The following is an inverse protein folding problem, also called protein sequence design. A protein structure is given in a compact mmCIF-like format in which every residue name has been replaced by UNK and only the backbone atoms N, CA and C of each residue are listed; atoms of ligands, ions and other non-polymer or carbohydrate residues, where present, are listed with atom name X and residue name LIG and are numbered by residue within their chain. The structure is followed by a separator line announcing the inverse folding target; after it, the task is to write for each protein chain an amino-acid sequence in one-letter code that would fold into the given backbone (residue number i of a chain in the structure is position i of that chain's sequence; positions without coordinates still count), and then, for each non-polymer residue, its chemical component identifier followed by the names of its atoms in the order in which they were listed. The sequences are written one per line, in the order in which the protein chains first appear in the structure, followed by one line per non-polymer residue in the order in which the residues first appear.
data_IF_744691336526
#
_entry.id   IF_744691336526
#
_cell.length_a   1.000
_cell.length_b   1.000
_cell.length_c   1.000
_cell.angle_alpha   90.00
_cell.angle_beta   90.00
_cell.angle_gamma   90.00
#
_symmetry.space_group_name_H-M   'P 1'
#
loop_
_entity.id
_entity.type
_entity.pdbx_description
1 polymer ?
#
# COMPACT_ATOMS: atom_id res chain seq x y z
N UNK A 1 -52.37 54.15 77.34
CA UNK A 1 -53.08 52.75 77.85
C UNK A 1 -53.34 52.62 77.03
N UNK A 2 -52.66 51.35 75.26
CA UNK A 2 -53.25 50.92 74.23
C UNK A 2 -53.15 49.54 74.34
N UNK A 3 -54.46 48.96 73.93
CA UNK A 3 -54.05 47.43 74.73
C UNK A 3 -53.95 46.66 73.19
N UNK A 4 -52.70 45.86 73.13
CA UNK A 4 -52.98 44.29 72.25
C UNK A 4 -54.10 44.00 71.82
N UNK A 5 -54.03 43.27 70.49
CA UNK A 5 -54.48 42.51 70.07
C UNK A 5 -53.30 41.65 69.04
N UNK A 6 -53.07 40.31 69.23
CA UNK A 6 -52.12 39.16 68.71
C UNK A 6 -53.01 38.93 67.31
N UNK A 7 -52.50 38.72 66.28
CA UNK A 7 -53.08 38.13 65.16
C UNK A 7 -51.97 36.77 64.28
N UNK A 8 -51.84 35.49 64.43
CA UNK A 8 -51.24 34.81 64.13
C UNK A 8 -51.80 34.92 63.07
N UNK A 9 -51.01 34.86 61.41
CA UNK A 9 -50.56 34.58 60.36
C UNK A 9 -50.20 32.80 60.42
N UNK A 10 -50.79 32.27 59.78
CA UNK A 10 -50.50 31.01 58.77
C UNK A 10 -49.43 30.51 58.26
N UNK A 11 -48.17 30.29 58.76
CA UNK A 11 -46.93 29.83 57.32
C UNK A 11 -47.10 29.04 56.55
N UNK A 12 -47.31 29.08 55.10
CA UNK A 12 -48.10 28.30 53.94
C UNK A 12 -46.17 28.26 53.41
N UNK A 13 -45.51 27.22 53.42
CA UNK A 13 -44.16 26.95 53.11
C UNK A 13 -44.49 26.27 51.52
N UNK A 14 -44.15 27.26 50.49
CA UNK A 14 -44.41 26.70 49.45
C UNK A 14 -42.78 26.10 48.92
N UNK A 15 -42.61 24.84 48.94
CA UNK A 15 -41.64 24.15 48.63
C UNK A 15 -41.64 24.48 46.85
N UNK A 16 -41.07 25.19 46.53
CA UNK A 16 -40.56 25.89 45.49
C UNK A 16 -39.11 24.87 45.31
N UNK A 17 -39.85 24.01 44.38
CA UNK A 17 -38.34 22.90 43.71
C UNK A 17 -37.14 23.91 42.42
N UNK A 18 -36.61 24.09 42.59
CA UNK A 18 -35.44 25.01 41.86
C UNK A 18 -34.98 23.74 41.03
N UNK A 19 -35.75 23.83 39.49
CA UNK A 19 -35.22 23.04 38.57
C UNK A 19 -33.98 23.91 37.73
N UNK A 20 -33.05 23.82 38.74
CA UNK A 20 -31.58 24.54 38.31
C UNK A 20 -31.39 23.96 36.48
N UNK A 21 -31.60 25.02 35.65
CA UNK A 21 -31.36 24.05 34.05
C UNK A 21 -30.04 23.67 33.98
N UNK A 22 -29.64 22.30 33.48
CA UNK A 22 -28.62 21.29 33.25
C UNK A 22 -27.77 22.79 31.90
N UNK A 23 -27.06 23.51 31.64
CA UNK A 23 -26.77 24.31 30.64
C UNK A 23 -25.95 22.93 30.35
N UNK A 24 -26.59 21.81 29.17
CA UNK A 24 -25.31 21.02 28.30
C UNK A 24 -24.29 21.83 27.28
N UNK A 25 -23.77 21.92 27.98
CA UNK A 25 -22.47 22.89 27.31
C UNK A 25 -21.95 21.97 26.11
N UNK A 26 -22.92 22.34 24.90
CA UNK A 26 -22.30 21.85 23.45
C UNK A 26 -21.09 21.78 23.87
N UNK A 27 -20.34 20.42 23.24
CA UNK A 27 -18.77 20.43 22.94
C UNK A 27 -18.09 21.16 21.85
N UNK A 28 -17.96 22.11 22.01
CA UNK A 28 -17.28 22.60 20.50
C UNK A 28 -15.81 21.81 20.69
N UNK A 29 -15.67 21.52 19.48
CA UNK A 29 -14.44 20.63 19.51
C UNK A 29 -13.85 21.74 18.65
N UNK A 30 -12.60 21.47 19.17
CA UNK A 30 -11.50 22.33 18.22
C UNK A 30 -11.28 22.69 16.66
N UNK A 31 -10.82 23.42 16.42
CA UNK A 31 -10.62 23.59 14.86
C UNK A 31 -9.60 22.49 14.55
N UNK A 32 -9.81 21.59 12.89
CA UNK A 32 -9.10 20.69 12.98
C UNK A 32 -8.11 22.00 12.09
N UNK A 33 -6.74 20.87 12.34
CA UNK A 33 -5.47 21.12 12.00
C UNK A 33 -5.01 19.98 10.73
N UNK A 34 -4.57 20.27 9.73
CA UNK A 34 -4.81 19.46 8.50
C UNK A 34 -3.61 19.32 8.29
N UNK A 35 -2.65 18.55 8.20
CA UNK A 35 -1.44 18.11 7.71
C UNK A 35 -1.70 17.47 6.35
N UNK A 36 -0.25 17.76 5.15
CA UNK A 36 -0.65 16.70 3.87
C UNK A 36 0.37 15.59 3.59
N UNK A 37 0.43 14.62 3.13
CA UNK A 37 1.16 13.65 2.87
C UNK A 37 1.13 13.33 1.70
N UNK A 38 2.23 13.44 0.66
CA UNK A 38 2.48 12.97 -0.45
C UNK A 38 3.21 11.39 -0.70
N UNK A 39 2.51 10.40 -0.32
CA UNK A 39 3.08 8.92 -0.13
C UNK A 39 3.82 8.33 -1.48
N UNK A 40 3.61 8.71 -2.92
CA UNK A 40 4.35 8.79 -3.88
C UNK A 40 5.31 9.53 -4.04
N UNK A 41 5.94 10.55 -3.30
CA UNK A 41 6.95 11.34 -3.67
C UNK A 41 7.98 10.64 -2.24
N UNK A 42 7.08 10.12 -0.96
CA UNK A 42 8.23 9.60 -0.21
C UNK A 42 8.57 7.68 -0.64
N UNK A 43 7.71 7.27 -1.22
CA UNK A 43 7.97 6.18 -2.34
C UNK A 43 9.43 6.40 -2.89
N UNK A 44 8.91 7.55 -3.75
CA UNK A 44 10.07 7.77 -4.89
C UNK A 44 11.56 8.50 -4.05
N UNK A 45 11.68 9.22 -3.05
CA UNK A 45 12.67 9.69 -2.55
C UNK A 45 13.48 9.34 -1.46
N UNK A 46 12.55 8.43 -0.29
CA UNK A 46 13.67 7.65 0.52
C UNK A 46 14.32 6.54 0.09
N UNK A 47 15.25 6.45 1.21
CA UNK A 47 15.92 5.37 0.88
C UNK A 47 15.64 4.03 0.38
N UNK A 48 15.24 3.78 1.25
CA UNK A 48 14.26 2.66 1.20
C UNK A 48 13.53 2.39 -0.12
N UNK A 49 13.33 3.18 -0.52
CA UNK A 49 12.45 3.59 -1.83
C UNK A 49 13.22 3.23 -2.91
N UNK A 50 14.08 3.99 -3.44
CA UNK A 50 15.25 4.00 -4.13
C UNK A 50 15.72 2.75 -3.72
N UNK A 51 15.86 2.15 -2.88
CA UNK A 51 16.65 0.52 -3.40
C UNK A 51 15.84 -0.13 -3.89
N UNK A 52 14.31 -0.25 -3.00
CA UNK A 52 13.47 -1.15 -3.51
C UNK A 52 13.28 -0.84 -5.09
N UNK A 53 13.54 0.10 -5.71
CA UNK A 53 13.13 0.26 -6.86
C UNK A 53 14.42 0.32 -7.85
N UNK A 54 15.60 -0.08 -7.45
CA UNK A 54 16.69 -0.35 -8.27
C UNK A 54 16.57 -1.74 -8.19
N UNK A 55 16.51 -2.60 -7.11
CA UNK A 55 16.56 -4.51 -6.70
C UNK A 55 14.84 -4.85 -8.10
N UNK A 56 13.46 -3.78 -7.74
CA UNK A 56 12.51 -4.43 -8.71
C UNK A 56 12.90 -4.38 -10.04
N UNK A 57 13.65 -3.27 -10.15
CA UNK A 57 14.03 -2.86 -11.69
C UNK A 57 15.04 -4.06 -12.25
N UNK A 58 16.18 -4.53 -11.74
CA UNK A 58 17.12 -5.70 -11.49
C UNK A 58 15.94 -7.47 -11.73
N UNK A 59 14.76 -7.19 -11.17
CA UNK A 59 13.91 -8.30 -11.34
C UNK A 59 13.04 -8.47 -12.72
N UNK A 60 12.80 -6.93 -13.46
CA UNK A 60 11.96 -6.83 -14.33
C UNK A 60 12.98 -7.27 -15.60
N UNK A 61 14.31 -6.85 -15.14
CA UNK A 61 15.06 -6.44 -16.66
C UNK A 61 15.52 -8.10 -16.41
N UNK A 62 15.87 -9.05 -15.46
CA UNK A 62 16.11 -10.17 -15.43
C UNK A 62 15.24 -10.93 -16.11
N UNK A 63 14.03 -11.11 -15.87
CA UNK A 63 12.80 -11.65 -16.47
C UNK A 63 12.44 -11.49 -18.22
N UNK A 64 12.76 -9.40 -18.39
CA UNK A 64 12.40 -9.76 -19.67
C UNK A 64 13.36 -10.45 -20.75
N UNK A 65 14.67 -10.68 -20.40
CA UNK A 65 15.90 -11.40 -20.66
C UNK A 65 15.57 -12.48 -20.79
N UNK A 66 15.35 -13.69 -20.05
CA UNK A 66 15.02 -14.40 -19.83
C UNK A 66 13.91 -14.61 -20.90
N UNK A 67 12.81 -13.99 -21.08
CA UNK A 67 11.97 -14.07 -22.07
C UNK A 67 12.34 -13.75 -23.25
N UNK A 68 13.08 -13.24 -23.57
CA UNK A 68 13.99 -12.86 -24.91
C UNK A 68 14.65 -14.24 -25.49
N UNK A 69 15.64 -14.38 -24.30
CA UNK A 69 16.22 -15.92 -24.66
C UNK A 69 15.55 -17.13 -24.94
N UNK A 70 14.09 -17.00 -24.32
CA UNK A 70 13.02 -18.30 -24.47
C UNK A 70 12.91 -17.94 -26.00
N UNK A 71 12.46 -17.09 -25.86
CA UNK A 71 11.49 -16.82 -27.63
C UNK A 71 12.56 -17.45 -29.03
N UNK A 72 13.78 -16.73 -28.59
CA UNK A 72 14.87 -16.88 -29.50
C UNK A 72 15.63 -18.60 -29.31
N UNK A 73 15.36 -19.29 -28.28
CA UNK A 73 15.60 -20.74 -28.28
C UNK A 73 14.19 -21.21 -29.13
N UNK A 74 13.04 -21.05 -29.00
CA UNK A 74 12.07 -22.10 -28.95
C UNK A 74 11.68 -21.82 -30.49
N UNK A 75 11.70 -20.50 -31.21
CA UNK A 75 12.01 -19.77 -32.67
C UNK A 75 12.69 -20.42 -33.26
N UNK A 76 14.09 -20.76 -32.95
CA UNK A 76 15.05 -21.78 -34.07
C UNK A 76 14.67 -23.50 -33.52
N UNK A 77 14.42 -24.07 -32.48
CA UNK A 77 14.22 -25.20 -32.57
C UNK A 77 12.16 -25.61 -33.33
N UNK A 78 11.29 -24.79 -33.41
CA UNK A 78 10.32 -24.62 -34.17
C UNK A 78 10.80 -24.56 -35.41
N UNK A 79 11.39 -23.45 -35.94
CA UNK A 79 12.02 -24.18 -37.45
C UNK A 79 12.72 -25.44 -37.43
N UNK A 80 13.66 -25.95 -36.72
CA UNK A 80 14.56 -27.29 -36.78
C UNK A 80 13.42 -27.93 -37.06
N UNK A 81 12.26 -28.06 -36.32
CA UNK A 81 11.40 -29.20 -35.90
C UNK A 81 10.23 -29.66 -37.27
N UNK A 82 10.15 -28.34 -38.18
CA UNK A 82 9.22 -28.07 -39.03
C UNK A 82 10.21 -28.54 -40.42
N UNK A 83 11.43 -27.91 -40.45
CA UNK A 83 12.54 -28.76 -41.80
C UNK A 83 12.65 -30.33 -40.84
N UNK A 84 12.67 -31.03 -40.00
CA UNK A 84 12.95 -32.20 -40.09
C UNK A 84 11.65 -33.11 -40.00
N UNK A 85 10.38 -32.56 -40.39
CA UNK A 85 9.44 -33.35 -40.24
C UNK A 85 9.40 -34.21 -41.55
N UNK A 86 9.28 -35.65 -40.91
CA UNK A 86 9.78 -36.47 -41.89
C UNK A 86 7.77 -36.71 -42.97
N UNK A 87 8.14 -37.21 -44.23
CA UNK A 87 6.98 -37.37 -45.41
C UNK A 87 6.18 -38.73 -44.47
N UNK A 88 4.37 -38.08 -44.62
CA UNK A 88 3.79 -38.93 -44.13
C UNK A 88 3.80 -40.88 -44.18
N UNK A 89 4.41 -41.11 -45.07
CA UNK A 89 4.68 -42.62 -46.06
C UNK A 89 5.60 -43.31 -44.69
N UNK A 90 7.05 -42.27 -43.97
CA UNK A 90 8.08 -42.56 -43.21
C UNK A 90 7.51 -42.86 -42.31
N UNK A 91 6.78 -43.85 -42.20
CA UNK A 91 6.39 -44.87 -40.86
C UNK A 91 7.34 -45.29 -39.76
N UNK A 92 8.94 -45.10 -40.08
CA UNK A 92 9.89 -45.61 -39.19
C UNK A 92 10.33 -44.30 -38.51
N UNK A 93 10.42 -43.33 -39.38
CA UNK A 93 11.20 -42.40 -38.22
C UNK A 93 10.04 -41.18 -37.70
N UNK A 94 9.06 -41.03 -37.91
CA UNK A 94 7.49 -40.66 -37.62
C UNK A 94 7.91 -40.43 -35.63
N UNK A 95 7.36 -41.48 -35.11
CA UNK A 95 7.58 -41.69 -34.01
C UNK A 95 8.41 -40.87 -32.96
N UNK A 96 9.62 -40.71 -33.93
CA UNK A 96 10.72 -40.19 -33.16
C UNK A 96 10.76 -38.93 -32.98
N UNK A 97 10.05 -38.34 -34.46
CA UNK A 97 9.80 -36.77 -34.53
C UNK A 97 8.31 -36.14 -33.48
N UNK A 98 7.76 -37.09 -33.59
CA UNK A 98 6.14 -36.98 -32.78
C UNK A 98 6.85 -36.53 -31.18
N UNK A 99 7.83 -37.72 -30.31
CA UNK A 99 8.55 -37.22 -29.33
C UNK A 99 8.92 -36.23 -29.38
N UNK A 100 9.79 -36.02 -30.07
CA UNK A 100 10.65 -34.22 -30.02
C UNK A 100 9.49 -33.44 -30.32
N UNK A 101 8.25 -33.51 -30.70
CA UNK A 101 7.48 -32.53 -30.90
C UNK A 101 6.80 -32.17 -29.22
N UNK A 102 6.71 -33.31 -28.90
CA UNK A 102 5.89 -33.74 -27.56
C UNK A 102 7.12 -32.75 -26.50
N UNK A 103 8.22 -33.25 -26.34
CA UNK A 103 9.08 -32.55 -26.17
C UNK A 103 9.16 -31.34 -25.46
N UNK A 104 9.21 -30.66 -26.85
CA UNK A 104 9.15 -28.84 -27.53
C UNK A 104 7.78 -28.42 -26.48
N UNK A 105 6.89 -29.15 -26.91
CA UNK A 105 5.50 -28.69 -26.27
C UNK A 105 5.73 -28.67 -24.73
N UNK A 106 6.18 -29.63 -24.16
CA UNK A 106 6.41 -29.82 -22.67
C UNK A 106 7.17 -28.59 -22.34
N UNK A 107 8.47 -28.64 -22.68
CA UNK A 107 9.00 -27.09 -22.56
C UNK A 107 8.66 -25.94 -22.21
N UNK A 108 7.87 -25.55 -24.01
CA UNK A 108 7.08 -23.99 -23.73
C UNK A 108 6.26 -24.40 -22.87
N UNK A 109 5.29 -25.41 -22.07
CA UNK A 109 4.77 -24.56 -21.30
C UNK A 109 5.30 -25.07 -20.11
N UNK A 110 6.56 -25.13 -19.62
CA UNK A 110 7.24 -25.04 -18.71
C UNK A 110 7.85 -23.67 -18.27
N UNK A 111 8.33 -23.36 -19.52
CA UNK A 111 8.87 -21.98 -19.84
C UNK A 111 7.24 -20.76 -19.95
N UNK A 112 6.01 -21.06 -20.04
CA UNK A 112 5.33 -20.41 -19.74
C UNK A 112 4.86 -20.39 -18.29
N UNK A 113 5.11 -21.12 -17.73
CA UNK A 113 4.66 -21.10 -15.94
C UNK A 113 5.77 -20.60 -15.61
N UNK A 114 6.94 -20.81 -15.48
CA UNK A 114 8.15 -20.13 -15.13
C UNK A 114 8.16 -18.93 -15.16
N UNK A 115 7.60 -17.78 -16.27
CA UNK A 115 7.23 -16.46 -16.37
C UNK A 115 6.48 -15.87 -15.68
N UNK A 116 5.37 -16.68 -15.78
CA UNK A 116 4.04 -16.46 -14.99
C UNK A 116 4.13 -16.53 -13.71
N UNK A 117 5.09 -17.35 -13.00
CA UNK A 117 5.15 -17.61 -11.98
C UNK A 117 6.06 -16.35 -11.07
N UNK A 118 7.44 -16.14 -11.92
CA UNK A 118 8.25 -15.08 -11.90
C UNK A 118 7.28 -13.24 -11.66
N UNK A 119 6.31 -13.38 -12.77
CA UNK A 119 5.38 -12.27 -12.66
C UNK A 119 4.64 -11.47 -11.89
N UNK A 120 4.19 -12.90 -10.69
CA UNK A 120 3.15 -13.34 -9.57
C UNK A 120 4.24 -12.76 -8.53
N UNK A 121 5.62 -13.51 -8.54
CA UNK A 121 6.79 -13.15 -7.13
C UNK A 121 6.59 -11.12 -7.19
N UNK A 122 7.29 -11.13 -8.97
CA UNK A 122 7.68 -9.57 -9.07
C UNK A 122 6.24 -8.15 -8.59
N UNK A 123 5.24 -8.76 -8.66
CA UNK A 123 3.95 -8.25 -8.14
C UNK A 123 3.80 -8.26 -6.66
N UNK A 124 4.10 -9.34 -6.52
CA UNK A 124 3.59 -9.80 -4.10
C UNK A 124 5.11 -8.39 -3.78
N UNK A 125 6.47 -8.94 -4.33
CA UNK A 125 7.78 -7.55 -4.05
C UNK A 125 6.94 -6.70 -4.24
N UNK A 126 6.71 -6.18 -5.19
CA UNK A 126 6.00 -4.59 -5.38
C UNK A 126 4.88 -4.29 -4.04
N UNK A 127 3.80 -5.30 -3.76
CA UNK A 127 2.76 -4.54 -2.93
C UNK A 127 3.69 -4.82 -1.60
N UNK A 128 4.46 -5.59 -1.40
CA UNK A 128 5.17 -6.30 -0.28
C UNK A 128 6.15 -4.98 0.36
N UNK A 129 6.81 -4.47 -0.96
CA UNK A 129 7.67 -3.20 -0.69
C UNK A 129 6.73 -2.19 0.09
N UNK A 130 5.80 -1.59 -0.78
CA UNK A 130 4.67 -0.73 -0.20
C UNK A 130 3.84 -0.52 0.72
N UNK A 131 3.29 -1.83 1.31
CA UNK A 131 2.95 -2.39 2.78
C UNK A 131 3.99 -1.91 3.90
N UNK A 132 5.56 -2.42 3.28
CA UNK A 132 6.37 -1.88 4.50
C UNK A 132 6.98 -0.64 5.15
N UNK A 133 6.75 0.20 3.85
CA UNK A 133 7.35 2.18 3.89
C UNK A 133 5.57 2.19 4.36
N UNK A 134 4.71 1.78 3.92
CA UNK A 134 3.23 2.33 4.53
C UNK A 134 3.24 2.37 5.87
N UNK A 135 3.72 1.11 6.48
CA UNK A 135 3.93 0.73 7.94
C UNK A 135 4.56 1.24 8.73
N UNK A 136 5.60 1.96 8.00
CA UNK A 136 6.66 2.36 8.95
C UNK A 136 6.51 3.81 8.92
N UNK A 137 5.96 4.49 7.98
CA UNK A 137 5.22 5.67 7.96
C UNK A 137 4.13 6.05 8.88
N UNK A 138 3.52 5.23 8.63
CA UNK A 138 2.26 5.66 9.56
C UNK A 138 2.71 6.35 11.08
N UNK A 139 3.33 5.64 12.17
CA UNK A 139 3.84 5.86 13.32
C UNK A 139 4.85 7.23 13.35
N UNK A 140 5.20 7.43 12.08
CA UNK A 140 6.14 8.80 12.00
C UNK A 140 5.32 9.87 11.34
N UNK A 141 3.77 9.81 10.88
CA UNK A 141 2.78 10.99 10.53
C UNK A 141 2.14 10.74 11.82
N UNK A 142 1.95 9.95 12.45
CA UNK A 142 1.18 10.16 13.86
C UNK A 142 2.05 11.41 14.46
N UNK A 143 3.51 11.09 14.53
CA UNK A 143 4.31 11.66 15.68
C UNK A 143 4.30 13.40 15.08
N UNK A 144 4.58 13.70 13.75
CA UNK A 144 4.50 15.05 12.46
C UNK A 144 3.10 15.45 13.40
N UNK A 145 2.25 14.92 13.14
CA UNK A 145 0.46 15.46 13.27
C UNK A 145 0.63 15.90 14.88
N UNK A 146 1.53 15.25 15.87
CA UNK A 146 1.62 15.88 17.07
C UNK A 146 2.26 16.93 17.12
N UNK A 147 3.56 17.14 16.90
CA UNK A 147 4.29 18.32 16.75
C UNK A 147 3.60 19.51 16.08
N UNK A 148 2.80 18.89 14.97
CA UNK A 148 2.26 20.68 14.55
C UNK A 148 0.71 20.59 14.84
N UNK A 149 0.22 20.19 15.42
CA UNK A 149 -0.88 20.61 16.45
C UNK A 149 -2.12 19.71 15.63
N UNK A 150 -1.69 18.81 14.23
CA UNK A 150 -2.83 18.66 13.51
C UNK A 150 -3.81 17.36 14.23
N UNK A 151 -5.31 17.29 13.87
CA UNK A 151 -6.14 16.52 13.86
C UNK A 151 -6.54 15.32 12.81
N UNK A 152 -5.92 15.87 11.74
CA UNK A 152 -6.08 15.04 10.63
C UNK A 152 -4.79 14.77 9.52
N UNK A 153 -4.60 13.70 8.87
CA UNK A 153 -3.48 14.03 7.99
C UNK A 153 -3.94 13.00 6.84
N UNK A 154 -4.12 14.26 5.44
CA UNK A 154 -4.24 14.16 4.15
C UNK A 154 -3.60 13.79 3.38
N UNK A 155 -4.07 12.92 2.54
CA UNK A 155 -3.05 12.21 1.20
C UNK A 155 -3.14 13.61 0.12
N UNK A 156 -1.93 14.01 -0.52
CA UNK A 156 -2.04 14.84 -1.22
C UNK A 156 -2.88 14.81 -2.34
N UNK A 157 -3.44 13.26 -3.08
CA UNK A 157 -4.27 13.18 -4.04
C UNK A 157 -5.56 13.51 -4.14
N UNK A 158 -6.01 13.70 -2.91
CA UNK A 158 -7.24 14.11 -2.25
C UNK A 158 -7.47 15.68 -2.20
N UNK A 159 -6.53 16.58 -2.63
CA UNK A 159 -5.93 17.67 -2.50
C UNK A 159 -6.17 17.75 -3.85
N UNK A 160 -6.84 19.66 -4.29
CA UNK A 160 -6.75 19.95 -5.58
C UNK A 160 -5.41 21.50 -5.64
N UNK A 161 -4.94 21.95 -4.35
CA UNK A 161 -4.06 22.47 -3.76
C UNK A 161 -4.19 22.57 -2.37
N UNK A 162 -2.63 22.71 -1.59
CA UNK A 162 -2.63 23.13 -0.26
C UNK A 162 -1.20 24.04 -0.17
N UNK A 163 -1.29 24.55 0.99
CA UNK A 163 -0.36 25.49 1.69
C UNK A 163 1.30 24.55 1.79
N UNK A 164 2.19 25.15 1.38
CA UNK A 164 3.56 24.20 1.34
C UNK A 164 3.55 24.17 2.94
N UNK A 165 3.18 25.36 4.02
CA UNK A 165 3.21 25.15 5.42
C UNK A 165 2.43 24.09 5.84
N UNK A 166 1.50 23.26 5.48
CA UNK A 166 1.40 22.14 5.90
C UNK A 166 1.42 20.73 5.24
N UNK A 167 2.37 20.65 4.29
CA UNK A 167 3.00 19.67 4.00
C UNK A 167 4.22 19.31 4.85
N UNK A 168 3.98 17.75 5.30
CA UNK A 168 5.16 17.29 5.80
C UNK A 168 5.80 16.25 4.95
N UNK A 169 5.70 16.18 4.12
CA UNK A 169 6.23 14.93 2.63
C UNK A 169 7.99 14.98 3.17
N UNK A 170 8.66 16.34 2.83
CA UNK A 170 10.10 15.93 3.07
C UNK A 170 10.39 15.88 4.74
N UNK A 171 9.98 15.89 5.69
CA UNK A 171 9.50 15.28 7.08
C UNK A 171 9.56 14.50 7.23
N UNK A 172 8.78 13.62 6.95
CA UNK A 172 8.47 12.14 6.46
C UNK A 172 9.35 11.37 5.96
N UNK A 173 10.15 11.95 4.76
CA UNK A 173 11.44 11.02 3.97
C UNK A 173 12.56 11.07 5.19
N UNK A 174 12.21 12.27 5.70
CA UNK A 174 14.19 12.41 6.37
C UNK A 174 14.04 11.79 7.75
N UNK A 175 12.26 11.02 8.25
CA UNK A 175 12.37 10.44 9.07
C UNK A 175 11.96 8.80 9.20
N UNK A 176 11.93 8.44 8.22
CA UNK A 176 11.56 7.34 7.48
C UNK A 176 12.83 6.68 7.14
N UNK A 177 13.44 7.77 6.52
CA UNK A 177 15.24 7.53 6.30
C UNK A 177 16.13 6.84 7.51
N UNK A 178 15.59 7.32 8.33
CA UNK A 178 16.34 7.17 9.88
C UNK A 178 15.80 5.68 10.58
N UNK A 179 14.46 4.90 9.97
CA UNK A 179 13.94 4.29 10.99
C UNK A 179 13.81 2.99 9.73
N UNK A 180 13.65 3.41 9.02
CA UNK A 180 13.82 2.22 7.66
C UNK A 180 14.49 2.93 6.24
N UNK A 181 16.21 2.51 6.75
CA UNK A 181 16.80 2.69 5.24
C UNK A 181 16.42 1.78 4.52
N UNK A 182 16.37 0.42 4.25
CA UNK A 182 15.95 -0.50 3.50
C UNK A 182 14.59 -1.57 3.90
N UNK A 183 14.17 -2.21 2.84
CA UNK A 183 13.28 -2.54 2.57
C UNK A 183 13.39 -4.16 1.62
N UNK A 184 12.56 -5.11 2.35
CA UNK A 184 12.78 -6.66 1.59
C UNK A 184 11.78 -6.54 0.07
N UNK A 185 12.78 -6.54 -0.56
CA UNK A 185 11.92 -6.97 -2.43
C UNK A 185 11.62 -8.12 -2.25
N UNK A 186 11.23 -9.45 -1.51
CA UNK A 186 11.05 -10.64 -1.32
C UNK A 186 10.06 -10.97 -0.86
N UNK A 187 9.09 -10.83 -1.32
CA UNK A 187 7.64 -11.33 -0.35
C UNK A 187 7.81 -12.89 0.44
N UNK A 188 6.98 -12.48 1.71
CA UNK A 188 6.79 -13.68 2.54
C UNK A 188 5.99 -14.83 2.08
N UNK A 189 6.72 -16.05 1.78
CA UNK A 189 5.57 -17.03 1.05
C UNK A 189 4.05 -16.64 1.60
N UNK A 190 3.04 -16.76 1.02
CA UNK A 190 1.32 -16.47 1.47
C UNK A 190 1.38 -14.52 2.27
N UNK A 191 2.22 -13.74 1.84
CA UNK A 191 1.76 -12.67 1.63
C UNK A 191 0.71 -12.32 0.87
N UNK A 192 -0.47 -12.56 1.12
CA UNK A 192 -1.90 -11.85 0.60
C UNK A 192 -2.32 -10.43 0.77
#
# INVERSE_FOLDING_TARGET
MKNLLKSAAFAATLLAASVSPVAVQAQTLPPAVIIVVNMDQVFNSSAAGKQAQAELKAKIDAMQARANTLRTQFGAEEEALAKSQPAPTNTAARPAWEAKVRDFQSRQQTAQTELSNREKEFQASRTYVLKQITDASNPIISTLMRERGASIAMPEGATLQHAASIDVTNDLVARLDKALPRVSTTAPAGAK
#
